data_IF_066410907062
#
_entry.id   IF_066410907062
#
_cell.length_a   1.000
_cell.length_b   1.000
_cell.length_c   1.000
_cell.angle_alpha   90.00
_cell.angle_beta   90.00
_cell.angle_gamma   90.00
#
_symmetry.space_group_name_H-M   'P 1'
#
loop_
_entity.id
_entity.type
_entity.pdbx_description
1 polymer ?
#
# COMPACT_ATOMS: atom_id res chain seq x y z
N UNK A 1 22.33 -22.05 3.80
CA UNK A 1 20.69 -21.82 3.31
C UNK A 1 20.53 -20.15 4.08
N UNK A 2 21.71 -19.61 3.93
CA UNK A 2 21.40 -17.63 4.09
C UNK A 2 21.50 -16.80 2.55
N UNK A 3 21.69 -17.59 2.30
CA UNK A 3 22.13 -16.85 0.16
C UNK A 3 21.05 -16.46 -0.15
N UNK A 4 19.75 -17.64 -0.15
CA UNK A 4 18.41 -16.97 -0.91
C UNK A 4 17.75 -16.04 -0.14
N UNK A 5 17.61 -15.52 0.99
CA UNK A 5 17.09 -14.58 1.34
C UNK A 5 17.19 -13.33 1.46
N UNK A 6 18.49 -13.21 1.42
CA UNK A 6 19.53 -11.50 1.16
C UNK A 6 19.17 -11.35 -0.56
N UNK A 7 19.25 -12.19 -1.55
CA UNK A 7 19.19 -12.03 -2.51
C UNK A 7 17.96 -11.74 -3.29
N UNK A 8 17.05 -12.23 -2.62
CA UNK A 8 15.38 -12.02 -2.98
C UNK A 8 14.96 -10.28 -3.09
N UNK A 9 16.09 -9.83 -1.36
CA UNK A 9 15.72 -8.39 -1.39
C UNK A 9 16.02 -7.75 -2.41
N UNK A 10 17.25 -7.65 -2.91
CA UNK A 10 18.09 -7.07 -3.84
C UNK A 10 17.40 -7.15 -5.54
N UNK A 11 16.78 -8.19 -5.61
CA UNK A 11 15.61 -8.32 -6.61
C UNK A 11 14.41 -7.60 -7.03
N UNK A 12 13.84 -6.69 -5.76
CA UNK A 12 13.00 -5.84 -5.82
C UNK A 12 13.10 -4.38 -5.67
N UNK A 13 14.20 -3.80 -5.80
CA UNK A 13 14.36 -2.70 -6.12
C UNK A 13 13.77 -1.75 -7.28
N UNK A 14 13.41 -2.48 -8.28
CA UNK A 14 13.32 -1.89 -9.29
C UNK A 14 12.26 -2.16 -9.26
N UNK A 15 11.20 -2.72 -9.15
CA UNK A 15 9.92 -2.68 -9.21
C UNK A 15 9.44 -1.66 -8.54
N UNK A 16 10.29 -0.93 -7.02
CA UNK A 16 9.98 -0.18 -6.51
C UNK A 16 10.29 1.27 -7.29
N UNK A 17 11.58 1.03 -7.70
CA UNK A 17 11.60 2.18 -8.75
C UNK A 17 10.36 2.24 -9.92
N UNK A 18 9.56 1.08 -10.73
CA UNK A 18 9.04 1.08 -11.84
C UNK A 18 7.39 2.19 -10.60
N UNK A 19 7.45 1.31 -9.90
CA UNK A 19 6.36 2.15 -9.06
C UNK A 19 6.14 3.31 -8.82
N UNK A 20 7.69 4.09 -8.16
CA UNK A 20 7.72 5.86 -8.23
C UNK A 20 7.61 6.13 -9.63
N UNK A 21 8.21 5.54 -11.30
CA UNK A 21 7.95 6.02 -12.09
C UNK A 21 7.01 6.26 -12.61
N UNK A 22 5.77 5.11 -12.65
CA UNK A 22 4.56 5.04 -12.94
C UNK A 22 4.09 6.03 -12.37
N UNK A 23 3.98 6.77 -10.89
CA UNK A 23 3.10 7.73 -10.71
C UNK A 23 3.47 8.96 -11.43
N UNK A 24 5.13 9.14 -11.21
CA UNK A 24 5.84 10.03 -12.16
C UNK A 24 5.62 10.16 -13.40
N UNK A 25 5.20 9.79 -13.81
CA UNK A 25 4.48 9.14 -15.45
C UNK A 25 2.99 10.04 -15.46
N UNK A 26 2.38 9.47 -14.72
CA UNK A 26 0.65 9.69 -14.89
C UNK A 26 0.67 10.85 -14.28
N UNK A 27 1.13 11.81 -13.19
CA UNK A 27 1.52 12.80 -12.88
C UNK A 27 1.45 13.74 -13.87
N UNK A 28 2.99 13.56 -14.44
CA UNK A 28 3.47 14.27 -15.97
C UNK A 28 2.50 14.61 -16.75
N UNK A 29 1.53 13.43 -17.40
CA UNK A 29 0.81 13.36 -18.29
C UNK A 29 -0.65 13.26 -17.80
N UNK A 30 -0.75 13.83 -16.11
CA UNK A 30 -2.25 14.34 -16.18
C UNK A 30 -3.51 15.33 -16.86
N UNK A 31 -2.59 15.97 -17.07
CA UNK A 31 -3.27 17.42 -18.25
C UNK A 31 -3.39 16.94 -19.31
N UNK A 32 -2.95 15.99 -19.93
CA UNK A 32 -3.36 15.28 -21.41
C UNK A 32 -4.48 14.54 -21.78
N UNK A 33 -5.04 14.18 -20.66
CA UNK A 33 -6.06 13.22 -20.27
C UNK A 33 -7.56 13.85 -20.10
N UNK A 34 -8.50 13.29 -20.96
CA UNK A 34 -9.88 14.10 -21.09
C UNK A 34 -10.61 13.52 -19.61
N UNK A 35 -11.19 14.50 -19.17
CA UNK A 35 -11.82 14.74 -17.83
C UNK A 35 -13.23 13.50 -17.51
N UNK A 36 -13.97 12.81 -18.93
CA UNK A 36 -15.03 12.42 -18.96
C UNK A 36 -14.60 10.90 -18.90
N UNK A 37 -13.71 10.27 -18.44
CA UNK A 37 -13.07 9.04 -18.69
C UNK A 37 -14.08 8.34 -17.60
N UNK A 38 -14.36 6.90 -17.53
CA UNK A 38 -14.50 5.81 -17.15
C UNK A 38 -14.02 5.73 -15.88
N UNK A 39 -12.54 5.87 -15.70
CA UNK A 39 -11.51 5.80 -14.25
C UNK A 39 -11.68 6.83 -13.55
N UNK A 40 -12.19 8.32 -14.48
CA UNK A 40 -12.29 9.65 -13.60
C UNK A 40 -13.76 9.60 -12.37
N UNK A 41 -14.54 8.60 -12.60
CA UNK A 41 -15.29 8.07 -11.84
C UNK A 41 -15.01 7.73 -9.89
N UNK A 42 -15.05 8.25 -9.06
CA UNK A 42 -13.83 7.66 -7.87
C UNK A 42 -14.78 6.57 -7.05
N UNK A 43 -16.45 6.14 -7.60
CA UNK A 43 -17.29 5.00 -7.50
C UNK A 43 -17.16 4.34 -8.48
N UNK A 44 -16.53 4.12 -9.27
CA UNK A 44 -16.56 2.98 -10.35
C UNK A 44 -15.91 1.80 -9.35
N UNK A 45 -16.59 0.50 -9.74
CA UNK A 45 -16.24 -0.34 -9.09
C UNK A 45 -14.79 -1.34 -8.93
N UNK A 46 -13.73 -0.95 -9.94
CA UNK A 46 -12.44 -1.40 -9.82
C UNK A 46 -12.08 -0.55 -8.71
N UNK A 47 -12.15 1.31 -8.54
CA UNK A 47 -11.84 1.97 -7.06
C UNK A 47 -12.57 0.92 -5.87
N UNK A 48 -14.02 1.00 -5.99
CA UNK A 48 -14.29 0.52 -4.44
C UNK A 48 -14.18 -0.87 -4.28
N UNK A 49 -13.96 -1.59 -5.09
CA UNK A 49 -13.59 -3.30 -4.44
C UNK A 49 -12.21 -3.85 -4.81
N UNK A 50 -11.61 -3.13 -5.63
CA UNK A 50 -10.66 -3.53 -6.03
C UNK A 50 -9.63 -2.88 -5.05
N UNK A 51 -9.35 -1.51 -5.56
CA UNK A 51 -8.22 -0.51 -4.57
C UNK A 51 -8.77 -0.32 -3.14
N UNK A 52 -9.89 0.11 -2.68
CA UNK A 52 -10.69 0.17 -1.20
C UNK A 52 -10.16 -0.83 -0.48
N UNK A 53 -10.13 -2.20 -0.76
CA UNK A 53 -10.42 -3.36 -0.23
C UNK A 53 -8.77 -4.18 -0.69
N UNK A 54 -8.01 -3.43 -1.06
CA UNK A 54 -6.73 -4.11 -1.60
C UNK A 54 -6.26 -5.75 -0.38
N UNK A 55 -6.22 -4.92 0.79
CA UNK A 55 -5.59 -6.00 1.85
C UNK A 55 -6.23 -7.01 1.76
N UNK A 56 -7.47 -6.96 1.65
CA UNK A 56 -8.05 -8.01 1.38
C UNK A 56 -7.72 -9.28 0.33
N UNK A 57 -7.43 -8.38 -0.75
CA UNK A 57 -7.08 -9.18 -1.70
C UNK A 57 -5.62 -9.72 -1.62
N UNK A 58 -4.66 -8.75 -1.11
CA UNK A 58 -3.04 -9.19 -0.98
C UNK A 58 -3.52 -10.70 0.01
N UNK A 59 -4.33 -10.91 1.38
CA UNK A 59 -4.72 -11.79 1.94
C UNK A 59 -4.94 -12.95 1.48
N UNK A 60 -5.80 -12.63 0.52
CA UNK A 60 -6.21 -13.94 -0.53
C UNK A 60 -5.76 -14.18 -1.60
N UNK A 61 -4.21 -13.72 -2.36
CA UNK A 61 -3.32 -13.71 -3.23
C UNK A 61 -2.17 -14.51 -2.42
N UNK A 62 -1.91 -14.03 -1.06
CA UNK A 62 -1.01 -15.05 -0.09
C UNK A 62 -1.77 -16.69 -0.15
N UNK A 63 -2.71 -15.99 0.43
CA UNK A 63 -3.43 -17.89 0.89
C UNK A 63 -3.95 -18.49 -0.49
N UNK A 64 -3.93 -18.06 -1.49
CA UNK A 64 -3.83 -18.75 -2.79
C UNK A 64 -2.83 -19.64 -3.25
N UNK A 65 -1.87 -19.42 -2.47
CA UNK A 65 -0.36 -20.17 -2.33
C UNK A 65 -0.25 -21.08 -1.43
N UNK A 66 -1.25 -21.51 -0.72
CA UNK A 66 -1.55 -22.73 0.34
C UNK A 66 -0.19 -22.74 0.92
N UNK A 67 0.33 -21.95 1.26
CA UNK A 67 1.93 -21.63 1.83
C UNK A 67 1.95 -22.02 3.19
N UNK A 68 2.43 -22.85 3.75
CA UNK A 68 2.51 -23.35 5.35
C UNK A 68 4.14 -22.79 6.36
N UNK A 69 4.78 -22.06 5.23
CA UNK A 69 5.91 -21.46 5.65
C UNK A 69 5.57 -20.68 6.83
N UNK A 70 5.33 -21.09 8.47
CA UNK A 70 5.35 -19.79 9.41
C UNK A 70 6.16 -18.46 9.19
N UNK A 71 7.59 -18.56 8.41
CA UNK A 71 8.05 -17.40 8.42
C UNK A 71 7.40 -16.37 7.51
N UNK A 72 6.99 -16.48 6.56
CA UNK A 72 6.05 -16.00 5.59
C UNK A 72 4.51 -15.31 6.62
N UNK A 73 3.77 -16.54 7.11
CA UNK A 73 3.17 -15.76 8.03
C UNK A 73 3.14 -14.67 9.31
N UNK A 74 4.60 -14.66 9.65
CA UNK A 74 4.77 -14.04 10.63
C UNK A 74 5.28 -11.84 9.76
N UNK A 75 5.87 -12.37 8.73
CA UNK A 75 6.42 -11.24 7.80
C UNK A 75 4.44 -10.56 7.20
N UNK A 76 3.88 -11.54 6.97
CA UNK A 76 2.30 -10.82 6.80
C UNK A 76 2.17 -10.46 7.63
N UNK A 77 2.18 -10.63 8.99
CA UNK A 77 1.67 -10.07 10.08
C UNK A 77 1.87 -9.24 10.05
N UNK A 78 3.42 -8.97 10.06
CA UNK A 78 4.30 -7.32 10.60
C UNK A 78 3.57 -5.96 9.39
N UNK A 79 3.90 -7.07 8.55
CA UNK A 79 3.27 -5.65 7.36
C UNK A 79 1.78 -5.70 7.22
N UNK A 80 0.77 -6.25 7.67
CA UNK A 80 -0.63 -6.58 7.89
C UNK A 80 -0.68 -5.01 9.24
N UNK A 81 0.44 -5.29 10.22
CA UNK A 81 0.16 -4.53 11.23
C UNK A 81 0.88 -2.96 10.69
N UNK A 82 1.70 -2.78 9.91
CA UNK A 82 2.08 -1.32 9.59
C UNK A 82 0.72 -1.10 8.80
N UNK A 83 0.22 -1.64 7.85
CA UNK A 83 -1.33 -1.12 6.76
C UNK A 83 -2.09 -0.69 8.06
N UNK A 84 -2.59 -1.89 9.13
CA UNK A 84 -3.17 -1.47 9.95
C UNK A 84 -3.06 -0.02 10.71
N UNK A 85 -2.07 0.38 11.52
CA UNK A 85 -1.49 1.51 11.76
C UNK A 85 -1.16 3.06 10.76
N UNK A 86 -1.32 2.54 9.45
CA UNK A 86 -1.16 3.58 8.58
C UNK A 86 -3.19 3.71 8.44
N UNK A 87 -3.68 3.30 8.49
CA UNK A 87 -4.67 3.40 7.69
C UNK A 87 -6.28 3.20 9.12
N UNK A 88 -6.26 2.51 10.12
CA UNK A 88 -7.40 2.25 10.48
C UNK A 88 -7.03 2.80 12.54
N UNK A 89 -5.47 2.78 12.88
CA UNK A 89 -5.41 2.25 13.93
C UNK A 89 -6.21 2.73 15.30
N UNK A 90 -6.84 1.72 16.12
CA UNK A 90 -7.32 1.17 17.05
C UNK A 90 -6.61 2.64 18.47
N UNK A 91 -6.47 3.68 18.48
CA UNK A 91 -6.02 4.30 19.81
C UNK A 91 -6.54 6.00 19.24
N UNK A 92 -7.48 6.28 18.37
CA UNK A 92 -7.81 7.23 17.79
C UNK A 92 -7.39 7.25 16.40
N UNK A 93 -7.33 8.82 15.72
CA UNK A 93 -7.43 9.16 14.58
C UNK A 93 -6.17 7.95 13.64
N UNK A 94 -6.02 7.67 12.72
CA UNK A 94 -4.92 6.88 11.75
C UNK A 94 -3.82 7.90 11.64
N UNK A 95 -2.73 7.18 11.36
CA UNK A 95 -1.11 7.76 11.06
C UNK A 95 -1.41 9.09 9.62
N UNK A 96 -2.54 8.46 8.87
CA UNK A 96 -2.66 9.54 7.95
C UNK A 96 -3.65 10.49 8.11
N UNK A 97 -4.37 10.52 9.11
CA UNK A 97 -5.79 11.83 9.77
C UNK A 97 -4.49 12.35 10.59
N UNK A 98 -3.80 12.12 11.38
CA UNK A 98 -2.68 12.79 12.26
C UNK A 98 -1.69 13.47 11.13
N UNK A 99 -1.52 12.71 10.11
CA UNK A 99 -0.55 13.72 8.83
C UNK A 99 -1.39 14.93 8.57
N UNK A 100 -2.47 14.27 8.28
CA UNK A 100 -3.71 15.40 7.41
C UNK A 100 -3.79 16.69 8.09
N UNK A 101 -4.27 16.32 9.64
CA UNK A 101 -4.50 17.12 11.09
C UNK A 101 -3.27 18.18 11.09
N UNK A 102 -1.80 17.60 11.36
CA UNK A 102 -0.71 18.25 11.81
C UNK A 102 -0.23 18.39 10.55
N UNK A 103 -0.79 18.84 9.28
CA UNK A 103 -0.68 19.88 8.66
C UNK A 103 -1.45 20.85 8.45
N UNK A 104 -2.35 21.16 9.12
CA UNK A 104 -3.20 22.31 9.12
C UNK A 104 -4.63 21.67 8.88
N UNK A 105 -5.09 20.36 8.58
CA UNK A 105 -6.18 19.68 7.89
C UNK A 105 -7.88 20.17 8.84
N UNK A 106 -8.36 20.47 8.66
CA UNK A 106 -9.69 20.93 9.43
C UNK A 106 -10.95 20.13 8.71
N UNK A 107 -11.93 19.51 9.68
CA UNK A 107 -13.22 19.59 9.29
C UNK A 107 -14.01 20.51 9.08
N UNK A 108 -14.94 20.98 8.51
CA UNK A 108 -15.67 22.40 8.47
C UNK A 108 -16.82 21.69 8.08
N UNK A 109 -17.87 22.25 8.74
CA UNK A 109 -19.55 22.17 8.08
C UNK A 109 -19.95 23.80 8.09
N UNK A 110 -20.56 23.82 7.46
CA UNK A 110 -21.30 25.40 6.98
C UNK A 110 -20.67 26.17 7.34
N UNK A 111 -19.06 26.56 6.86
CA UNK A 111 -17.77 27.36 6.85
C UNK A 111 -17.12 27.30 8.48
N UNK A 112 -17.75 26.74 9.59
CA UNK A 112 -17.45 26.58 10.88
C UNK A 112 -16.62 25.56 11.02
N UNK A 113 -15.43 25.69 11.34
CA UNK A 113 -14.60 24.56 12.16
C UNK A 113 -15.16 23.23 12.95
N UNK A 114 -15.03 22.19 13.06
CA UNK A 114 -15.44 20.97 13.83
C UNK A 114 -14.59 20.66 14.84
N UNK A 115 -14.41 21.35 15.96
CA UNK A 115 -13.46 21.18 16.48
C UNK A 115 -13.47 19.80 17.64
N UNK A 116 -12.94 19.12 17.32
CA UNK A 116 -12.48 17.57 17.78
C UNK A 116 -12.11 16.50 16.98
N UNK A 117 -13.32 16.79 15.42
CA UNK A 117 -13.28 15.93 14.60
C UNK A 117 -11.91 15.15 14.25
N UNK A 118 -11.28 14.41 15.13
CA UNK A 118 -9.97 14.35 14.07
C UNK A 118 -9.76 12.62 13.17
N UNK A 119 -11.31 12.16 12.78
CA UNK A 119 -11.12 10.91 11.30
C UNK A 119 -11.51 11.62 10.21
N UNK A 120 -10.79 11.01 9.08
CA UNK A 120 -11.67 11.95 7.87
C UNK A 120 -13.20 11.28 7.66
N UNK A 121 -13.36 10.02 7.68
CA UNK A 121 -14.41 9.74 7.63
C UNK A 121 -15.34 9.50 8.98
N UNK A 122 -15.12 10.98 9.89
CA UNK A 122 -16.00 11.16 10.81
C UNK A 122 -16.72 12.25 10.08
N UNK A 123 -15.88 13.24 9.98
CA UNK A 123 -16.17 14.39 9.57
C UNK A 123 -17.63 14.26 8.16
N UNK A 124 -16.88 13.33 7.19
CA UNK A 124 -17.91 12.92 6.17
C UNK A 124 -19.10 12.01 6.84
N UNK A 125 -19.04 11.36 7.05
CA UNK A 125 -20.15 10.98 8.23
C UNK A 125 -21.31 12.43 8.93
N UNK A 126 -20.75 13.04 9.31
CA UNK A 126 -21.47 14.58 9.75
C UNK A 126 -21.52 15.01 8.70
N UNK A 127 -21.48 14.94 7.21
CA UNK A 127 -21.96 16.07 6.69
C UNK A 127 -20.89 16.98 6.27
N UNK A 128 -19.78 16.69 6.98
CA UNK A 128 -18.30 17.87 7.00
C UNK A 128 -17.59 17.85 5.93
N UNK A 129 -16.84 19.09 5.50
CA UNK A 129 -15.66 18.57 4.26
C UNK A 129 -14.54 19.42 5.10
N UNK A 130 -13.52 18.30 4.61
CA UNK A 130 -12.29 18.31 4.78
C UNK A 130 -11.42 19.78 3.96
N UNK A 131 -10.42 20.50 4.87
CA UNK A 131 -10.18 21.98 4.10
C UNK A 131 -8.77 22.09 4.54
N UNK A 132 -7.78 22.72 3.64
CA UNK A 132 -6.53 22.94 4.25
C UNK A 132 -5.42 21.57 4.24
N UNK A 133 -4.46 21.74 4.93
CA UNK A 133 -3.71 20.73 5.05
C UNK A 133 -3.26 19.65 4.32
N UNK A 134 -2.51 18.70 4.51
CA UNK A 134 -2.30 17.55 3.32
C UNK A 134 -2.66 16.20 3.95
N UNK A 135 -3.37 15.72 2.65
CA UNK A 135 -3.86 14.65 2.79
C UNK A 135 -3.33 13.31 2.40
N UNK A 136 -2.78 12.17 2.41
CA UNK A 136 -1.70 11.22 2.37
C UNK A 136 -2.55 10.65 1.61
N UNK A 137 -2.44 10.15 -0.23
CA UNK A 137 -3.06 9.58 -1.01
C UNK A 137 -2.95 7.87 -0.49
N UNK A 138 -3.67 7.60 0.04
CA UNK A 138 -4.01 6.33 0.78
C UNK A 138 -4.00 5.19 -0.34
N UNK A 139 -4.82 5.30 -1.79
CA UNK A 139 -4.52 4.01 -2.89
C UNK A 139 -3.04 3.97 -3.29
N UNK A 140 -2.48 5.12 -3.47
CA UNK A 140 -1.22 5.07 -3.72
C UNK A 140 -0.39 4.21 -2.91
N UNK A 141 0.00 4.89 -1.45
CA UNK A 141 0.24 3.65 -0.21
C UNK A 141 -0.08 2.68 -0.42
N UNK A 142 -1.48 1.99 -0.55
CA UNK A 142 -2.23 0.55 -0.64
C UNK A 142 -1.40 -0.31 -2.03
N UNK A 143 -2.03 0.21 -3.19
CA UNK A 143 -1.27 -0.33 -4.15
C UNK A 143 0.16 -0.69 -4.41
N UNK A 144 0.94 0.71 -3.92
CA UNK A 144 2.85 0.09 -4.09
C UNK A 144 2.92 -0.99 -2.54
N UNK A 145 2.48 -0.92 -1.38
CA UNK A 145 2.91 -1.40 -0.34
C UNK A 145 2.35 -2.83 -0.57
N UNK A 146 1.17 -3.23 -1.00
CA UNK A 146 0.50 -4.48 -1.19
C UNK A 146 1.42 -4.95 -2.43
N UNK A 147 1.46 -4.57 -3.62
CA UNK A 147 2.39 -4.74 -4.58
C UNK A 147 3.37 -5.46 -4.23
N UNK A 148 4.54 -4.51 -3.84
CA UNK A 148 6.23 -4.95 -2.91
C UNK A 148 6.02 -6.07 -2.49
N UNK A 149 4.99 -6.14 -1.78
CA UNK A 149 5.04 -7.10 -0.77
C UNK A 149 4.45 -8.66 -1.63
N UNK A 150 3.58 -9.13 -2.56
CA UNK A 150 3.26 -9.43 -2.85
C UNK A 150 4.47 -10.07 -4.16
N UNK A 151 5.11 -9.16 -5.05
CA UNK A 151 6.34 -9.39 -5.50
C UNK A 151 7.70 -10.12 -4.80
N UNK A 152 7.69 -10.26 -3.30
CA UNK A 152 8.67 -10.38 -2.76
C UNK A 152 8.53 -11.81 -2.38
N UNK A 153 7.10 -11.69 -1.61
CA UNK A 153 7.08 -13.20 -1.06
C UNK A 153 6.50 -14.32 -1.97
N UNK A 154 5.62 -13.80 -3.12
CA UNK A 154 4.61 -14.86 -3.70
C UNK A 154 5.24 -15.42 -4.95
N UNK A 155 6.54 -14.88 -5.71
CA UNK A 155 7.03 -16.04 -7.04
C UNK A 155 7.37 -16.83 -6.68
N UNK A 156 7.95 -16.99 -5.09
CA UNK A 156 9.03 -18.05 -4.66
C UNK A 156 7.88 -19.55 -4.20
N UNK A 157 7.13 -19.25 -3.80
CA UNK A 157 5.87 -20.12 -3.37
C UNK A 157 5.38 -20.62 -4.34
N UNK A 158 4.88 -19.57 -5.55
CA UNK A 158 4.52 -20.42 -6.97
C UNK A 158 5.32 -21.17 -7.75
N UNK A 159 6.59 -21.18 -7.37
CA UNK A 159 7.54 -21.56 -8.41
C UNK A 159 7.31 -22.91 -7.48
N UNK A 160 7.26 -23.29 -6.38
CA UNK A 160 7.74 -24.43 -5.18
C UNK A 160 6.37 -25.64 -5.56
N UNK A 161 5.38 -24.80 -5.72
CA UNK A 161 4.02 -25.84 -5.96
C UNK A 161 3.54 -25.61 -7.25
N UNK A 162 3.86 -25.09 -8.70
CA UNK A 162 3.61 -25.09 -9.79
C UNK A 162 1.85 -24.56 -10.11
N UNK A 163 1.34 -24.20 -8.98
CA UNK A 163 0.12 -23.49 -9.29
C UNK A 163 -0.21 -22.79 -10.23
N UNK A 164 -0.40 -22.86 -11.27
CA UNK A 164 -0.88 -22.01 -12.62
C UNK A 164 -2.07 -20.89 -12.11
N UNK A 165 -3.11 -21.53 -11.58
CA UNK A 165 -3.77 -20.63 -11.64
C UNK A 165 -3.95 -19.32 -10.81
N UNK A 166 -2.99 -20.02 -9.44
CA UNK A 166 -2.61 -18.80 -8.21
C UNK A 166 -1.67 -17.97 -8.80
N UNK A 167 -0.67 -18.18 -10.27
CA UNK A 167 0.23 -17.58 -10.72
C UNK A 167 -0.68 -16.88 -12.06
N UNK A 168 -1.59 -17.25 -12.57
CA UNK A 168 -2.22 -16.09 -13.21
C UNK A 168 -2.57 -15.29 -12.47
N UNK A 169 -3.80 -15.39 -11.34
CA UNK A 169 -4.51 -14.59 -10.27
C UNK A 169 -3.73 -13.60 -9.59
N UNK A 170 -2.35 -14.17 -9.22
CA UNK A 170 -1.66 -13.13 -8.59
C UNK A 170 -0.98 -12.02 -10.01
N UNK A 171 -0.93 -12.48 -11.18
CA UNK A 171 0.06 -11.72 -12.07
C UNK A 171 -1.87 -10.79 -12.49
N UNK A 172 -2.43 -11.04 -12.65
CA UNK A 172 -3.51 -10.24 -13.19
C UNK A 172 -4.01 -9.17 -12.44
N UNK A 173 -3.94 -9.76 -10.82
CA UNK A 173 -4.45 -8.92 -9.78
C UNK A 173 -3.08 -7.88 -9.61
N UNK A 174 -1.70 -7.86 -10.03
CA UNK A 174 -1.00 -7.11 -10.08
C UNK A 174 -0.71 -6.50 -11.07
N UNK A 175 -0.92 -6.75 -12.69
CA UNK A 175 -1.00 -6.06 -13.66
C UNK A 175 -2.36 -4.79 -13.21
N UNK A 176 -3.64 -5.26 -12.73
CA UNK A 176 -4.42 -4.49 -12.77
C UNK A 176 -4.45 -3.81 -11.40
N UNK A 177 -3.48 -3.25 -10.36
CA UNK A 177 -3.56 -2.67 -9.49
C UNK A 177 -1.94 -1.80 -10.10
N UNK A 178 -1.01 -2.14 -10.87
CA UNK A 178 -0.31 -1.09 -11.71
C UNK A 178 -1.28 -0.46 -12.62
N UNK A 179 -2.04 -0.56 -13.36
CA UNK A 179 -3.26 0.26 -14.07
C UNK A 179 -3.95 0.72 -13.32
N UNK A 180 -4.31 0.62 -11.96
CA UNK A 180 -5.26 1.06 -10.90
C UNK A 180 -4.38 2.37 -10.17
N UNK A 181 -2.90 2.11 -10.40
CA UNK A 181 -1.91 3.05 -9.45
C UNK A 181 -2.01 4.18 -10.83
N UNK A 182 -1.50 4.18 -12.07
CA UNK A 182 -1.35 5.02 -13.00
C UNK A 182 -2.92 5.80 -13.34
N UNK A 183 -4.23 4.90 -13.39
CA UNK A 183 -5.22 5.79 -13.73
C UNK A 183 -5.02 6.60 -12.02
N UNK A 184 -5.37 6.92 -10.97
CA UNK A 184 -5.10 7.05 -9.90
C UNK A 184 -4.04 8.10 -9.88
N UNK A 185 -3.31 8.41 -10.40
CA UNK A 185 -2.10 9.33 -10.77
C UNK A 185 -2.21 10.42 -11.54
N UNK A 186 -3.37 9.87 -12.96
CA UNK A 186 -4.03 10.51 -13.43
C UNK A 186 -4.75 11.42 -13.09
N UNK A 187 -6.13 10.58 -12.82
CA UNK A 187 -7.34 11.10 -12.40
C UNK A 187 -7.49 12.23 -11.03
N UNK A 188 -6.55 11.35 -9.66
CA UNK A 188 -7.18 11.68 -8.75
C UNK A 188 -5.94 12.11 -8.02
N UNK A 189 -6.44 13.54 -7.39
CA UNK A 189 -5.26 14.06 -6.22
C UNK A 189 -3.90 15.27 -6.57
N UNK A 190 -3.75 16.15 -5.72
CA UNK A 190 -2.78 17.06 -5.71
C UNK A 190 -1.65 16.73 -5.99
N UNK A 191 -0.66 17.15 -6.23
CA UNK A 191 0.72 16.92 -6.45
C UNK A 191 1.63 15.85 -5.05
N UNK A 192 1.87 16.50 -3.81
CA UNK A 192 2.10 16.29 -2.70
C UNK A 192 1.62 14.63 -2.62
N UNK A 193 -0.43 14.96 -2.68
CA UNK A 193 -0.81 13.45 -1.59
C UNK A 193 -0.08 12.24 -2.22
N UNK A 194 -0.13 11.95 -3.89
CA UNK A 194 0.52 11.12 -4.99
C UNK A 194 1.76 11.25 -4.25
N UNK A 195 2.72 11.94 -4.21
CA UNK A 195 4.03 11.59 -3.44
C UNK A 195 4.51 11.29 -2.33
N UNK A 196 3.11 12.14 -1.18
CA UNK A 196 3.60 11.19 0.19
C UNK A 196 3.16 9.53 0.33
N UNK A 197 1.70 9.40 -0.22
CA UNK A 197 1.28 8.55 -0.23
C UNK A 197 2.21 7.28 -0.58
N UNK A 198 3.30 7.04 -1.94
CA UNK A 198 4.19 6.54 -3.11
C UNK A 198 5.37 6.82 -1.77
N UNK A 199 5.73 7.61 -0.82
CA UNK A 199 7.09 8.09 -0.09
C UNK A 199 6.36 6.46 1.15
N UNK A 200 5.20 6.70 1.22
CA UNK A 200 5.04 6.02 2.76
C UNK A 200 4.91 4.42 2.39
N UNK A 201 4.43 4.07 1.24
CA UNK A 201 4.30 2.83 0.45
C UNK A 201 6.00 2.20 0.34
N UNK A 202 6.78 2.99 -0.49
CA UNK A 202 7.46 2.17 -0.46
C UNK A 202 8.83 2.82 0.94
N UNK A 203 8.99 3.46 1.63
CA UNK A 203 9.35 3.48 2.90
C UNK A 203 9.17 2.04 3.93
N UNK A 204 7.40 1.78 4.06
CA UNK A 204 7.34 0.76 4.69
C UNK A 204 7.97 -0.75 4.20
N UNK A 205 7.66 -0.76 3.11
CA UNK A 205 8.12 -1.79 2.16
C UNK A 205 9.82 -1.87 2.62
N UNK A 206 10.23 -1.12 2.75
CA UNK A 206 11.69 -0.94 2.26
C UNK A 206 12.33 -1.25 4.11
N UNK A 207 11.59 -0.82 4.75
CA UNK A 207 12.01 -0.94 6.21
C UNK A 207 12.04 -2.09 6.62
N UNK A 208 10.97 -2.95 6.01
CA UNK A 208 10.25 -4.29 6.65
C UNK A 208 11.96 -4.97 5.72
N UNK A 209 11.88 -5.07 4.63
CA UNK A 209 12.86 -6.24 3.31
C UNK A 209 13.74 -5.95 3.55
N UNK A 210 14.98 -4.50 4.03
CA UNK A 210 16.13 -4.38 4.07
C UNK A 210 16.61 -4.16 5.34
N UNK A 211 16.06 -3.51 6.44
CA UNK A 211 16.24 -3.35 7.79
C UNK A 211 15.76 -4.04 8.72
N UNK A 212 14.36 -4.99 9.25
CA UNK A 212 13.83 -5.79 10.02
C UNK A 212 14.53 -7.03 9.78
N UNK A 213 13.51 -8.22 8.60
CA UNK A 213 13.14 -8.87 8.42
C UNK A 213 14.85 -9.82 8.26
N UNK A 214 16.02 -9.29 7.37
CA UNK A 214 17.00 -9.65 7.98
C UNK A 214 18.07 -9.73 9.08
N UNK A 215 18.05 -8.83 10.06
CA UNK A 215 17.97 -8.55 11.49
C UNK A 215 17.45 -9.99 12.36
N UNK A 216 16.25 -9.77 11.77
CA UNK A 216 15.13 -10.91 12.54
C UNK A 216 15.87 -12.17 12.37
N UNK A 217 16.39 -12.36 11.09
CA UNK A 217 16.98 -14.18 10.72
C UNK A 217 18.47 -13.59 11.12
N UNK A 218 19.06 -12.70 11.29
CA UNK A 218 20.43 -12.89 11.82
C UNK A 218 20.28 -13.41 13.13
N UNK A 219 19.72 -12.75 14.27
CA UNK A 219 19.43 -12.82 15.23
C UNK A 219 18.99 -14.71 15.41
N UNK A 220 17.80 -15.20 14.98
CA UNK A 220 17.57 -16.59 15.03
C UNK A 220 18.63 -17.64 14.46
N UNK A 221 19.45 -17.36 14.07
CA UNK A 221 20.88 -17.96 13.04
C UNK A 221 21.94 -18.17 14.38
N UNK A 222 21.77 -16.85 14.63
CA UNK A 222 22.87 -16.75 16.36
C UNK A 222 22.53 -17.95 17.34
N UNK A 223 21.38 -17.68 17.96
CA UNK A 223 21.22 -18.61 18.65
C UNK A 223 21.11 -19.96 18.62
N UNK A 224 20.65 -20.43 17.23
CA UNK A 224 20.71 -21.80 16.97
C UNK A 224 22.30 -22.07 16.77
N UNK A 225 23.13 -21.20 17.04
CA UNK A 225 24.64 -22.04 16.84
C UNK A 225 24.94 -21.60 18.28
N UNK A 226 24.52 -21.23 19.50
CA UNK A 226 25.02 -20.93 20.53
C UNK A 226 24.16 -22.49 20.90
N UNK A 227 23.01 -22.99 20.76
CA UNK A 227 22.06 -23.85 21.54
C UNK A 227 22.90 -25.62 20.77
#
# INVERSE_FOLDING_TARGET
MTSSSMLSSWRAWPLALAYCLTVLLGYLTSSYWPTTFFFNDKHNVLNQYIVKLGWFWTTVALASTLTTHRKVWLRYGTITLYWFMMTQWCFGPSLIDRVFIASGGMCVQQEQAMIGVLAQATCRKLGGQWTGGHDVSGHCFMLIYSSLFLWQEVPSLLQERSNKLSQYFVACLLGLWWWMLLMTSVYFHGHLELLSGTFFGVLGWATFYYLVFPRVEALSNSETLLA
#
